data_IF_946419784475
#
_entry.id   IF_946419784475
#
_cell.length_a   1.000
_cell.length_b   1.000
_cell.length_c   1.000
_cell.angle_alpha   90.00
_cell.angle_beta   90.00
_cell.angle_gamma   90.00
#
_symmetry.space_group_name_H-M   'P 1'
#
loop_
_entity.id
_entity.type
_entity.pdbx_description
1 polymer ?
#
# COMPACT_ATOMS: atom_id res chain seq x y z
N UNK A 1 -4.01 -13.56 -3.14
CA UNK A 1 -2.63 -13.19 -2.40
C UNK A 1 -2.45 -12.41 -1.47
N UNK A 2 -1.98 -12.84 -0.60
CA UNK A 2 -1.71 -12.19 0.63
C UNK A 2 -0.58 -11.02 0.76
N UNK A 3 -0.74 -10.47 1.47
CA UNK A 3 -0.19 -9.24 2.06
C UNK A 3 0.09 -8.81 2.99
N UNK A 4 1.48 -8.58 3.69
CA UNK A 4 1.79 -8.21 5.12
C UNK A 4 2.34 -7.10 5.12
N UNK A 5 2.29 -6.13 5.97
CA UNK A 5 2.13 -4.84 5.88
C UNK A 5 2.61 -3.86 7.40
N UNK A 6 4.20 -4.05 8.00
CA UNK A 6 4.61 -3.69 9.10
C UNK A 6 5.01 -2.17 8.54
N UNK A 7 4.01 -1.51 9.65
CA UNK A 7 4.22 0.16 9.73
C UNK A 7 4.89 0.37 10.87
N UNK A 8 5.62 1.69 11.15
CA UNK A 8 6.67 1.93 12.10
C UNK A 8 6.68 3.38 12.03
N UNK A 9 7.06 4.27 13.05
CA UNK A 9 6.44 5.65 13.52
C UNK A 9 7.72 6.04 14.17
N UNK A 10 8.63 6.95 13.65
CA UNK A 10 9.85 6.86 14.67
C UNK A 10 9.60 8.25 15.58
N UNK A 11 9.78 7.80 16.76
CA UNK A 11 9.34 8.51 18.02
C UNK A 11 10.35 8.39 18.81
N UNK A 12 10.72 10.14 19.39
CA UNK A 12 11.99 10.40 20.39
C UNK A 12 13.13 9.10 20.19
N UNK A 13 13.44 8.88 18.84
CA UNK A 13 14.61 8.34 19.05
C UNK A 13 14.59 6.64 18.63
N UNK A 14 13.14 6.48 18.47
CA UNK A 14 13.10 4.39 18.29
C UNK A 14 11.80 4.61 17.31
N UNK A 15 11.96 3.47 16.28
CA UNK A 15 10.22 2.88 15.64
C UNK A 15 9.98 2.58 15.98
N UNK A 16 8.61 2.80 16.32
CA UNK A 16 7.61 2.28 17.31
C UNK A 16 6.31 1.50 16.20
N UNK A 17 6.30 0.61 16.40
CA UNK A 17 5.31 -0.30 15.29
C UNK A 17 3.89 0.26 15.86
N UNK A 18 2.91 0.62 14.74
CA UNK A 18 1.63 0.39 14.41
C UNK A 18 0.68 -0.33 14.09
N UNK A 19 -0.20 -0.58 15.32
CA UNK A 19 -1.05 -1.73 15.37
C UNK A 19 -1.98 -1.03 14.07
N UNK A 20 -2.48 -2.43 13.73
CA UNK A 20 -3.45 -2.11 13.08
C UNK A 20 -4.90 -1.51 13.10
N UNK A 21 -5.31 -0.68 12.86
CA UNK A 21 -6.58 0.11 13.03
C UNK A 21 -7.63 0.30 11.50
N UNK A 22 -8.41 -0.04 11.77
CA UNK A 22 -8.94 0.28 10.83
C UNK A 22 -8.64 -0.06 9.07
N UNK A 23 -7.72 -1.23 9.00
CA UNK A 23 -7.24 -1.70 7.98
C UNK A 23 -6.16 -0.53 7.46
N UNK A 24 -5.49 0.32 8.60
CA UNK A 24 -4.06 1.05 8.73
C UNK A 24 -3.67 0.65 9.01
N UNK A 25 -1.68 0.76 9.23
CA UNK A 25 -0.52 0.58 10.23
C UNK A 25 0.04 -1.17 9.45
N UNK A 26 0.50 -1.63 11.04
CA UNK A 26 0.81 -3.05 10.64
C UNK A 26 -0.13 -3.96 10.26
N UNK A 27 -0.52 -4.20 9.37
CA UNK A 27 -2.14 -5.17 8.53
C UNK A 27 -1.36 -6.36 8.13
N UNK A 28 -2.19 -7.52 8.04
CA UNK A 28 -2.11 -8.21 6.76
C UNK A 28 -3.19 -8.49 6.45
N UNK A 29 -3.05 -8.15 5.06
CA UNK A 29 -4.24 -8.62 3.97
C UNK A 29 -4.39 -9.77 3.78
N UNK A 30 -5.05 -10.80 4.00
CA UNK A 30 -5.64 -12.20 3.78
C UNK A 30 -5.87 -12.03 1.87
N UNK A 31 -6.67 -11.16 1.49
CA UNK A 31 -7.23 -11.30 -0.05
C UNK A 31 -6.89 -9.61 -0.45
N UNK A 32 -6.01 -9.25 -1.03
CA UNK A 32 -5.45 -8.29 -1.44
C UNK A 32 -6.48 -7.64 -2.56
N UNK A 33 -7.09 -9.25 -3.33
CA UNK A 33 -7.86 -8.47 -4.36
C UNK A 33 -9.47 -7.99 -3.74
N UNK A 34 -9.71 -8.49 -2.80
CA UNK A 34 -10.95 -8.20 -2.20
C UNK A 34 -11.09 -6.12 -1.51
N UNK A 35 -9.31 -5.72 -1.51
CA UNK A 35 -9.26 -4.29 -1.06
C UNK A 35 -9.24 -3.05 -2.28
N UNK A 36 -9.66 -4.08 -3.99
CA UNK A 36 -9.56 -3.37 -4.42
C UNK A 36 -10.91 -2.71 -4.93
N UNK A 37 -11.72 -1.61 -4.88
CA UNK A 37 -12.85 -1.37 -4.87
C UNK A 37 -13.08 -1.83 -6.56
N UNK A 38 -12.77 -1.61 -7.54
CA UNK A 38 -12.80 -1.53 -9.21
C UNK A 38 -13.30 -3.05 -9.65
N UNK A 39 -14.86 -2.55 -10.09
CA UNK A 39 -14.87 -4.17 -10.28
C UNK A 39 -14.19 -4.43 -12.33
N UNK A 40 -14.38 -5.36 -12.79
CA UNK A 40 -13.50 -5.68 -14.14
C UNK A 40 -14.95 -4.82 -15.15
N UNK A 41 -14.63 -4.41 -16.10
CA UNK A 41 -15.32 -3.10 -17.08
C UNK A 41 -15.46 -1.50 -16.29
N UNK A 42 -14.61 -1.11 -14.98
CA UNK A 42 -14.73 0.00 -14.78
C UNK A 42 -13.51 0.55 -15.29
N UNK A 43 -13.37 2.03 -15.90
CA UNK A 43 -11.89 2.21 -16.02
C UNK A 43 -11.37 2.91 -14.91
N UNK A 44 -10.29 1.83 -15.17
CA UNK A 44 -9.37 2.62 -13.44
C UNK A 44 -8.85 4.45 -13.02
N UNK A 45 -8.49 4.35 -12.35
CA UNK A 45 -8.82 6.03 -12.26
C UNK A 45 -6.71 5.99 -12.44
N UNK A 46 -7.03 7.71 -12.72
CA UNK A 46 -5.67 8.40 -12.87
C UNK A 46 -4.61 8.24 -12.00
N UNK A 47 -3.70 7.80 -11.64
CA UNK A 47 -2.18 7.45 -13.07
C UNK A 47 -2.42 6.80 -13.51
N UNK A 48 -3.24 5.69 -13.07
CA UNK A 48 -3.12 3.47 -13.78
C UNK A 48 -3.85 3.72 -15.00
N UNK A 49 -4.89 4.01 -15.01
CA UNK A 49 -5.37 4.06 -16.71
C UNK A 49 -4.32 5.27 -17.96
N UNK A 50 -3.78 6.06 -17.43
CA UNK A 50 -2.92 6.89 -18.50
C UNK A 50 -1.88 5.89 -18.73
N UNK A 51 -0.95 5.22 -17.74
CA UNK A 51 -0.49 4.36 -18.61
C UNK A 51 -1.22 2.87 -18.66
N UNK A 52 -2.10 2.67 -18.96
CA UNK A 52 -2.82 1.15 -19.12
C UNK A 52 -2.80 0.41 -18.21
N UNK A 53 -2.20 0.24 -16.65
CA UNK A 53 -2.35 -0.03 -15.61
C UNK A 53 -3.34 -0.78 -15.43
N UNK A 54 -3.16 -2.51 -15.30
CA UNK A 54 -4.71 -3.43 -14.78
C UNK A 54 -4.78 -2.81 -13.29
N UNK A 55 -6.08 -2.39 -13.07
CA UNK A 55 -6.06 -1.93 -11.15
C UNK A 55 -7.62 -3.05 -10.88
N UNK A 56 -7.54 -4.53 -11.37
CA UNK A 56 -8.26 -5.23 -10.97
C UNK A 56 -7.91 -6.72 -11.45
N UNK A 57 -7.47 -7.53 -10.03
CA UNK A 57 -7.17 -8.89 -10.44
C UNK A 57 -7.83 -9.83 -11.52
N UNK A 58 -7.35 -10.98 -11.85
CA UNK A 58 -6.13 -11.50 -11.68
C UNK A 58 -4.95 -10.60 -12.48
N UNK A 59 -3.52 -9.93 -11.66
CA UNK A 59 -2.65 -9.59 -12.54
C UNK A 59 -1.99 -10.38 -13.38
N UNK A 60 -1.32 -10.13 -14.71
CA UNK A 60 -0.91 -11.14 -15.51
C UNK A 60 0.63 -10.93 -15.17
N UNK A 61 1.58 -12.05 -15.58
CA UNK A 61 2.74 -11.99 -15.89
C UNK A 61 3.25 -10.73 -16.68
N UNK A 62 4.03 -10.11 -16.44
CA UNK A 62 4.54 -8.64 -17.61
C UNK A 62 5.11 -7.88 -16.88
N UNK A 63 6.00 -6.78 -17.33
CA UNK A 63 6.63 -5.55 -16.79
C UNK A 63 5.57 -4.92 -16.63
N UNK A 64 5.69 -4.05 -15.88
CA UNK A 64 4.90 -2.90 -15.36
C UNK A 64 5.47 -1.85 -15.71
N UNK A 65 5.43 -0.71 -16.16
CA UNK A 65 6.37 0.46 -15.71
C UNK A 65 4.77 1.94 -15.15
N UNK A 66 5.17 2.62 -13.80
CA UNK A 66 4.60 3.65 -13.70
C UNK A 66 5.43 4.91 -13.20
N UNK A 67 5.96 5.69 -13.94
CA UNK A 67 6.64 6.74 -14.63
C UNK A 67 6.23 7.51 -13.39
N UNK A 68 7.00 8.77 -12.53
CA UNK A 68 6.55 9.66 -11.47
C UNK A 68 5.05 9.97 -11.50
N UNK A 69 4.41 9.57 -10.80
CA UNK A 69 2.92 10.38 -10.88
C UNK A 69 3.06 11.01 -9.61
N UNK A 70 1.70 12.16 -9.48
CA UNK A 70 1.21 12.72 -8.34
C UNK A 70 0.29 12.15 -7.68
N UNK A 71 -0.17 11.87 -6.43
CA UNK A 71 -1.01 11.43 -5.46
C UNK A 71 -1.31 12.34 -4.86
N UNK A 72 -2.30 12.63 -5.17
CA UNK A 72 -2.88 14.07 -3.66
C UNK A 72 -3.56 12.78 -2.28
N UNK A 73 -3.48 13.23 -0.98
CA UNK A 73 -3.81 12.50 -0.02
C UNK A 73 -4.64 13.52 0.58
N UNK A 74 -5.96 13.04 0.59
CA UNK A 74 -7.17 14.12 1.34
C UNK A 74 -6.94 13.68 2.50
N UNK A 75 -6.71 14.68 3.40
CA UNK A 75 -6.70 15.29 4.85
C UNK A 75 -8.00 14.74 5.64
N UNK A 76 -8.84 14.16 4.61
CA UNK A 76 -10.30 14.08 5.66
C UNK A 76 -9.86 12.42 5.66
N UNK A 77 -10.80 12.17 6.75
CA UNK A 77 -10.13 10.29 7.33
C UNK A 77 -8.79 9.71 7.70
N UNK A 78 -8.46 10.56 8.10
CA UNK A 78 -6.59 10.15 8.15
C UNK A 78 -6.49 9.82 9.54
N UNK A 79 -6.16 9.31 10.16
CA UNK A 79 -6.27 8.77 11.20
C UNK A 79 -5.25 9.17 12.15
N UNK A 80 -6.04 9.76 13.57
CA UNK A 80 -4.60 10.81 14.41
C UNK A 80 -3.63 10.75 14.63
N UNK A 81 -2.92 9.35 14.54
CA UNK A 81 -2.18 8.08 14.43
C UNK A 81 -0.84 9.17 13.76
N UNK A 82 -1.40 9.45 12.52
CA UNK A 82 -0.93 9.69 11.29
C UNK A 82 -0.50 11.24 11.53
N UNK A 83 0.54 11.71 11.96
CA UNK A 83 0.74 13.14 12.52
C UNK A 83 2.45 13.20 11.62
N UNK A 84 3.04 14.55 11.77
CA UNK A 84 4.52 14.46 10.81
C UNK A 84 5.67 13.74 11.63
N UNK A 85 6.30 13.48 10.46
CA UNK A 85 7.48 12.64 11.23
C UNK A 85 7.67 11.41 10.17
N UNK A 86 9.08 10.94 10.48
CA UNK A 86 9.29 9.86 9.54
C UNK A 86 8.06 8.28 10.03
N UNK A 87 8.79 7.54 8.72
CA UNK A 87 7.84 6.46 8.88
C UNK A 87 8.68 5.22 7.78
N UNK A 88 8.27 3.94 8.45
CA UNK A 88 9.44 3.17 7.68
C UNK A 88 7.85 1.61 7.80
N UNK A 89 7.63 1.36 6.56
CA UNK A 89 7.07 0.70 5.88
C UNK A 89 7.22 -0.42 5.38
N UNK A 90 7.48 -1.84 5.72
CA UNK A 90 7.91 -3.23 4.95
C UNK A 90 6.25 -3.75 4.96
N UNK A 91 6.78 -4.00 3.41
CA UNK A 91 5.43 -4.69 2.64
C UNK A 91 6.46 -5.96 1.94
N UNK A 92 5.28 -7.01 2.41
CA UNK A 92 5.84 -8.62 1.63
C UNK A 92 4.65 -9.32 1.23
N UNK A 93 4.30 -9.60 -0.26
CA UNK A 93 3.67 -9.98 -0.79
C UNK A 93 3.52 -11.65 -1.42
N UNK A 94 2.76 -12.49 -1.17
CA UNK A 94 2.85 -13.89 -0.96
C UNK A 94 1.66 -14.31 -2.11
N UNK A 95 1.78 -15.17 -2.88
CA UNK A 95 0.65 -15.58 -3.66
C UNK A 95 0.10 -16.90 -2.82
N UNK A 96 -0.94 -17.30 -3.24
CA UNK A 96 -2.52 -17.91 -2.74
C UNK A 96 -1.82 -19.55 -1.91
N UNK A 97 -0.11 -20.06 -2.74
CA UNK A 97 0.98 -21.03 -2.18
C UNK A 97 1.35 -20.64 -1.04
N UNK A 98 1.31 -19.65 -0.74
CA UNK A 98 2.52 -19.22 0.52
C UNK A 98 3.39 -18.71 0.01
N UNK A 99 4.09 -18.94 -1.20
CA UNK A 99 5.17 -18.07 -1.96
C UNK A 99 5.47 -17.01 -1.88
N UNK A 100 6.16 -16.13 -1.38
CA UNK A 100 6.85 -14.93 -0.95
C UNK A 100 7.28 -14.54 -2.52
N UNK A 101 6.22 -13.16 -3.36
CA UNK A 101 6.61 -12.59 -4.77
C UNK A 101 7.73 -11.63 -4.40
N UNK A 102 7.21 -10.59 -3.38
CA UNK A 102 7.93 -9.62 -3.48
C UNK A 102 8.38 -9.00 -2.38
N UNK A 103 9.10 -8.24 -2.17
CA UNK A 103 9.47 -7.34 -0.48
C UNK A 103 9.86 -5.93 -0.65
N UNK A 104 9.31 -5.42 0.28
CA UNK A 104 9.55 -3.78 0.03
C UNK A 104 10.15 -3.20 1.24
N UNK A 105 10.67 -2.62 1.52
CA UNK A 105 11.33 -1.35 2.97
C UNK A 105 11.09 -0.33 1.85
N UNK A 106 10.28 0.79 2.84
CA UNK A 106 10.11 2.07 1.83
C UNK A 106 10.02 2.77 3.54
N UNK A 107 11.19 3.99 3.55
CA UNK A 107 11.04 5.31 4.40
C UNK A 107 10.37 6.19 3.47
N UNK A 108 9.19 7.00 4.06
CA UNK A 108 9.04 8.24 3.99
C UNK A 108 8.92 8.90 5.28
N UNK A 109 9.14 10.44 4.45
CA UNK A 109 8.42 11.78 5.43
C UNK A 109 7.17 11.97 5.29
N UNK A 110 6.82 12.24 6.11
CA UNK A 110 5.10 12.84 6.19
C UNK A 110 5.30 14.42 6.61
N UNK A 111 4.60 15.31 5.83
CA UNK A 111 4.56 16.82 6.42
C UNK A 111 3.52 16.82 6.04
N UNK A 112 2.39 17.28 6.73
CA UNK A 112 1.19 18.01 6.66
C UNK A 112 1.00 19.64 6.44
#
# INVERSE_FOLDING_TARGET
MSSDISCFHFQVFVWVEIPCVDNLGSCTYVDGCSMIPFKAGQPCPAPLSTYNLPCTCPFQQGTYHLPKSTVEIPQTGLPEWLTDGDYKINVQLYDTSDAQLACFDIVVSLTK
#
